data_IF_640158527133
#
_entry.id   IF_640158527133
#
_cell.length_a   1.000
_cell.length_b   1.000
_cell.length_c   1.000
_cell.angle_alpha   90.00
_cell.angle_beta   90.00
_cell.angle_gamma   90.00
#
_symmetry.space_group_name_H-M   'P 1'
#
loop_
_entity.id
_entity.type
_entity.pdbx_description
1 polymer ?
#
# COMPACT_ATOMS: atom_id res chain seq x y z
N UNK A 1 -16.59 -15.01 -26.40
CA UNK A 1 -15.73 -14.22 -26.58
C UNK A 1 -15.12 -14.63 -24.81
N UNK A 2 -13.85 -15.62 -25.02
CA UNK A 2 -13.42 -15.86 -23.69
C UNK A 2 -12.10 -15.07 -23.88
N UNK A 3 -12.16 -13.91 -23.15
CA UNK A 3 -10.84 -13.04 -23.12
C UNK A 3 -9.96 -13.96 -21.93
N UNK A 4 -8.77 -14.98 -22.42
CA UNK A 4 -7.36 -15.38 -21.65
C UNK A 4 -6.64 -14.59 -21.91
N UNK A 5 -7.06 -13.41 -20.99
CA UNK A 5 -5.70 -12.55 -21.21
C UNK A 5 -4.67 -13.24 -20.01
N UNK A 6 -3.58 -13.29 -20.01
CA UNK A 6 -2.45 -13.69 -18.97
C UNK A 6 -2.76 -12.98 -17.92
N UNK A 7 -3.53 -14.27 -17.06
CA UNK A 7 -3.52 -13.54 -15.62
C UNK A 7 -2.72 -13.55 -14.42
N UNK A 8 -1.46 -14.50 -15.01
CA UNK A 8 -0.53 -14.41 -13.92
C UNK A 8 0.82 -13.33 -14.04
N UNK A 9 1.04 -12.29 -15.08
CA UNK A 9 1.75 -11.26 -14.91
C UNK A 9 1.18 -9.76 -14.43
N UNK A 10 0.00 -10.25 -14.35
CA UNK A 10 -0.62 -8.96 -13.30
C UNK A 10 -0.86 -9.78 -11.79
N UNK A 11 -0.74 -10.71 -11.82
CA UNK A 11 -0.44 -11.08 -10.02
C UNK A 11 0.72 -11.22 -9.86
N UNK A 12 1.50 -11.94 -11.02
CA UNK A 12 3.20 -11.34 -10.05
C UNK A 12 3.50 -10.02 -9.78
N UNK A 13 3.23 -8.58 -10.47
CA UNK A 13 3.57 -7.59 -10.75
C UNK A 13 2.73 -6.85 -9.27
N UNK A 14 1.60 -7.36 -8.85
CA UNK A 14 0.97 -7.11 -7.81
C UNK A 14 1.44 -8.02 -6.52
N UNK A 15 1.93 -8.96 -6.57
CA UNK A 15 2.40 -10.05 -5.66
C UNK A 15 3.29 -9.18 -5.46
N UNK A 16 4.51 -8.99 -5.93
CA UNK A 16 5.94 -8.26 -6.05
C UNK A 16 5.57 -6.80 -5.59
N UNK A 17 4.80 -5.90 -6.04
CA UNK A 17 4.20 -4.92 -5.26
C UNK A 17 3.66 -4.78 -3.60
N UNK A 18 3.22 -5.87 -3.36
CA UNK A 18 2.69 -5.89 -1.89
C UNK A 18 3.31 -6.30 -1.39
N UNK A 19 4.48 -7.14 -1.67
CA UNK A 19 5.56 -7.70 -1.43
C UNK A 19 6.53 -6.64 -0.50
N UNK A 20 7.24 -5.86 -1.33
CA UNK A 20 7.97 -4.60 -1.50
C UNK A 20 7.89 -3.88 -0.82
N UNK A 21 6.32 -3.07 -1.00
CA UNK A 21 5.55 -1.93 0.12
C UNK A 21 5.74 -2.59 1.18
N UNK A 22 4.82 -3.82 2.05
CA UNK A 22 4.83 -3.83 3.21
C UNK A 22 6.30 -4.38 4.04
N UNK A 23 7.07 -4.49 3.14
CA UNK A 23 8.86 -4.75 3.65
C UNK A 23 9.16 -3.75 3.58
N UNK A 24 8.76 -2.40 3.26
CA UNK A 24 9.70 -1.17 2.91
C UNK A 24 9.02 -0.55 4.10
N UNK A 25 7.19 -0.83 4.40
CA UNK A 25 6.47 -0.39 5.89
C UNK A 25 7.43 -1.19 7.23
N UNK A 26 7.75 -2.35 7.15
CA UNK A 26 8.61 -2.58 8.35
C UNK A 26 9.87 -2.33 8.84
N UNK A 27 10.55 -2.17 7.37
CA UNK A 27 12.00 -1.96 7.72
C UNK A 27 12.12 -0.30 8.02
N UNK A 28 11.42 0.27 7.02
CA UNK A 28 11.49 1.63 6.66
C UNK A 28 10.61 2.55 6.47
N UNK A 29 9.79 2.46 7.28
CA UNK A 29 8.53 2.95 7.53
C UNK A 29 8.20 4.56 7.13
N UNK A 30 9.41 5.57 7.16
CA UNK A 30 9.47 6.68 6.60
C UNK A 30 9.59 6.66 4.93
N UNK A 31 10.19 5.72 4.52
CA UNK A 31 10.42 5.57 3.13
C UNK A 31 9.24 5.14 2.10
N UNK A 32 8.13 5.04 2.74
CA UNK A 32 7.07 4.18 1.93
C UNK A 32 6.15 5.20 1.01
N UNK A 33 6.70 6.47 1.64
CA UNK A 33 5.83 7.79 1.18
C UNK A 33 6.36 7.69 -0.47
N UNK A 34 7.43 7.10 -1.13
CA UNK A 34 8.25 7.01 -2.23
C UNK A 34 7.50 6.03 -3.11
N UNK A 35 6.35 5.27 -2.79
CA UNK A 35 5.83 4.63 -3.51
C UNK A 35 4.50 5.36 -4.08
N UNK A 36 4.47 6.52 -4.04
CA UNK A 36 3.00 7.03 -3.99
C UNK A 36 4.04 8.55 -4.97
N UNK A 37 2.89 8.81 -6.14
CA UNK A 37 3.52 10.12 -6.53
C UNK A 37 2.76 11.30 -6.52
N UNK A 38 3.02 12.54 -7.08
CA UNK A 38 2.38 13.93 -6.62
C UNK A 38 1.48 14.49 -7.05
N UNK A 39 0.46 13.04 -7.98
CA UNK A 39 -1.32 13.33 -8.01
C UNK A 39 -1.61 11.65 -6.92
N UNK A 40 -1.39 11.22 -5.96
CA UNK A 40 -1.50 10.20 -5.53
C UNK A 40 -2.41 10.39 -4.69
N UNK A 41 -3.21 9.98 -3.83
CA UNK A 41 -4.21 10.07 -2.97
C UNK A 41 -3.97 8.91 -1.52
N UNK A 42 -3.99 9.32 -0.17
CA UNK A 42 -3.69 8.59 0.61
C UNK A 42 -4.70 8.39 1.34
N UNK A 43 -5.29 7.46 1.89
CA UNK A 43 -6.26 6.92 2.67
C UNK A 43 -6.35 5.99 4.19
N UNK A 44 -6.05 6.74 5.21
CA UNK A 44 -6.12 5.38 6.94
C UNK A 44 -7.16 5.46 7.07
N UNK A 45 -7.56 4.47 7.15
CA UNK A 45 -8.83 4.04 8.60
C UNK A 45 -10.40 5.03 7.75
N UNK A 46 -10.30 6.06 8.57
CA UNK A 46 -11.89 7.12 7.96
C UNK A 46 -11.58 8.11 8.12
N UNK A 47 -10.35 8.51 7.68
CA UNK A 47 -9.49 9.85 7.31
C UNK A 47 -10.10 10.42 6.31
N UNK A 48 -9.63 12.15 6.08
CA UNK A 48 -10.48 12.31 4.57
C UNK A 48 -9.17 11.88 3.86
N UNK A 49 -9.14 11.65 2.55
CA UNK A 49 -8.07 11.61 1.79
C UNK A 49 -6.82 12.81 1.83
N UNK A 50 -5.96 12.58 1.59
CA UNK A 50 -4.54 13.44 1.66
C UNK A 50 -4.45 13.18 -0.29
N UNK A 51 -3.89 14.05 -0.69
CA UNK A 51 -3.63 14.41 -2.22
C UNK A 51 -2.04 14.99 -2.10
N UNK A 52 -0.86 14.23 -2.91
CA UNK A 52 0.44 14.92 -3.23
C UNK A 52 1.17 14.17 -2.03
N UNK A 53 2.36 13.49 -3.09
CA UNK A 53 3.38 12.49 -1.69
C UNK A 53 4.07 13.32 -0.94
N UNK A 54 4.42 15.13 -0.83
CA UNK A 54 4.60 15.65 0.48
C UNK A 54 3.81 15.70 2.12
N UNK A 55 2.23 15.40 0.99
CA UNK A 55 1.36 15.48 2.55
C UNK A 55 1.01 14.13 2.95
N UNK A 56 1.13 13.17 1.66
CA UNK A 56 1.00 11.67 2.16
C UNK A 56 2.30 11.40 3.11
N UNK A 57 3.39 12.43 2.69
CA UNK A 57 4.74 11.54 4.05
C UNK A 57 4.74 12.36 5.14
N UNK A 58 3.83 13.32 5.16
CA UNK A 58 3.50 14.01 6.76
C UNK A 58 2.24 13.04 8.13
N UNK A 59 1.65 12.37 6.20
CA UNK A 59 0.37 11.71 7.44
C UNK A 59 1.26 10.71 7.69
N UNK A 60 2.05 9.58 6.76
CA UNK A 60 2.88 8.56 7.46
C UNK A 60 3.70 8.56 8.73
N UNK A 61 4.13 9.79 8.84
CA UNK A 61 5.05 10.51 10.01
C UNK A 61 4.28 10.42 10.73
N UNK A 62 3.05 10.92 10.61
CA UNK A 62 1.92 11.12 12.22
C UNK A 62 1.40 9.96 12.09
N UNK A 63 1.38 8.64 11.78
CA UNK A 63 1.15 7.07 12.52
C UNK A 63 2.36 6.62 12.78
N UNK A 64 3.28 7.02 12.83
CA UNK A 64 4.46 7.06 14.16
C UNK A 64 4.42 4.73 13.89
N UNK A 65 4.43 4.50 12.69
CA UNK A 65 4.77 2.75 12.29
C UNK A 65 5.71 2.80 12.83
N UNK A 66 5.57 2.06 13.89
CA UNK A 66 7.03 0.89 14.78
C UNK A 66 6.19 -0.74 14.55
N UNK A 67 7.00 -1.64 14.93
CA UNK A 67 7.06 -3.20 14.38
C UNK A 67 6.06 -3.50 13.59
N UNK A 68 5.68 -2.84 12.22
CA UNK A 68 4.78 -3.22 11.36
C UNK A 68 5.11 -4.82 10.96
N UNK A 69 3.99 -5.75 10.98
CA UNK A 69 4.19 -7.15 10.87
C UNK A 69 3.05 -7.14 9.55
N UNK A 70 2.92 -7.89 8.50
CA UNK A 70 1.65 -8.18 7.88
C UNK A 70 2.26 -9.28 7.30
N UNK A 71 0.73 -10.54 7.22
CA UNK A 71 0.75 -11.11 7.02
C UNK A 71 -0.53 -11.24 5.96
N UNK A 72 -0.13 -11.36 4.65
CA UNK A 72 -1.11 -11.30 3.39
C UNK A 72 -1.66 -12.66 3.58
N UNK A 73 -2.87 -12.52 3.25
CA UNK A 73 -3.89 -13.46 2.86
C UNK A 73 -4.40 -13.93 1.07
N UNK A 74 -4.71 -12.89 0.56
CA UNK A 74 -4.90 -12.79 -0.52
C UNK A 74 -4.34 -11.59 -1.25
N UNK A 75 -4.14 -11.77 -2.60
CA UNK A 75 -3.37 -10.46 -3.51
C UNK A 75 -4.42 -10.91 -4.92
N UNK A 76 -5.61 -9.85 -5.36
CA UNK A 76 -6.40 -10.11 -6.31
C UNK A 76 -5.44 -8.60 -7.62
N UNK A 77 -5.70 -9.08 -8.70
CA UNK A 77 -5.13 -7.91 -9.65
C UNK A 77 -6.18 -7.82 -10.51
N UNK A 78 -6.63 -6.62 -10.97
CA UNK A 78 -7.30 -6.53 -12.38
C UNK A 78 -6.46 -5.09 -13.25
N UNK A 79 -6.44 -5.18 -14.42
CA UNK A 79 -6.18 -4.59 -15.18
C UNK A 79 -7.08 -3.22 -15.68
N UNK A 80 -6.86 -1.82 -15.54
CA UNK A 80 -7.44 -1.04 -15.51
C UNK A 80 -7.58 -0.59 -17.21
N UNK A 81 -8.80 0.12 -18.08
CA UNK A 81 -8.41 0.69 -19.31
C UNK A 81 -7.71 2.12 -19.46
N UNK A 82 -6.74 1.99 -18.66
CA UNK A 82 -5.26 3.06 -18.76
C UNK A 82 -4.15 2.29 -18.63
N UNK A 83 -4.24 1.14 -19.03
CA UNK A 83 -3.30 0.04 -18.67
C UNK A 83 -2.29 0.24 -17.20
N UNK A 84 -3.52 0.38 -16.31
CA UNK A 84 -3.27 0.80 -14.78
C UNK A 84 -3.40 -0.64 -14.10
N UNK A 85 -2.87 -0.96 -13.06
CA UNK A 85 -3.50 -2.36 -12.27
C UNK A 85 -3.72 -1.73 -11.00
N UNK A 86 -5.30 -2.46 -10.97
CA UNK A 86 -5.86 -2.49 -9.10
C UNK A 86 -5.08 -3.18 -8.51
N UNK A 87 -4.71 -3.23 -7.31
CA UNK A 87 -4.88 -4.22 -6.90
C UNK A 87 -5.80 -4.65 -5.68
N UNK A 88 -6.47 -5.50 -4.96
CA UNK A 88 -7.17 -5.62 -3.67
C UNK A 88 -6.40 -6.73 -2.78
N UNK A 89 -5.88 -6.30 -1.49
CA UNK A 89 -5.42 -7.32 -0.94
C UNK A 89 -6.12 -7.88 0.27
N UNK A 90 -6.10 -8.75 0.83
CA UNK A 90 -6.59 -9.04 1.89
C UNK A 90 -5.16 -9.49 2.85
N UNK A 91 -4.98 -8.88 4.22
CA UNK A 91 -4.04 -9.28 5.10
C UNK A 91 -4.49 -8.74 6.56
N UNK A 92 -3.52 -9.25 7.33
CA UNK A 92 -3.50 -8.73 9.06
C UNK A 92 -2.44 -8.05 8.93
N UNK A 93 -2.51 -6.88 9.34
CA UNK A 93 -1.38 -5.84 10.14
C UNK A 93 -1.26 -5.51 11.54
N UNK A 94 -0.11 -5.91 12.02
CA UNK A 94 -0.06 -5.63 13.33
C UNK A 94 1.21 -4.58 13.66
N UNK A 95 0.83 -3.15 14.12
CA UNK A 95 1.93 -2.37 13.85
C UNK A 95 1.77 -1.89 15.63
N UNK A 96 2.85 -1.58 16.05
CA UNK A 96 2.81 -1.23 17.56
C UNK A 96 2.86 0.53 16.98
N UNK A 97 1.78 1.06 18.05
CA UNK A 97 1.99 2.50 17.75
C UNK A 97 2.46 3.07 19.08
N UNK A 98 3.44 3.61 19.32
CA UNK A 98 3.92 4.73 20.49
C UNK A 98 2.82 5.76 20.46
N UNK A 99 1.17 5.59 21.19
CA UNK A 99 1.39 6.83 21.82
C UNK A 99 1.85 7.27 22.53
N UNK A 100 2.85 8.73 22.21
CA UNK A 100 2.99 9.81 22.35
C UNK A 100 2.58 10.74 23.39
N UNK A 101 2.29 10.44 24.73
CA UNK A 101 1.41 11.24 25.95
C UNK A 101 0.02 10.66 25.66
N UNK A 102 -1.14 10.95 26.57
CA UNK A 102 -0.91 11.37 28.17
C UNK A 102 -2.32 12.60 28.02
#
# INVERSE_FOLDING_TARGET
MITVACTSVIYEIGREFVRQYYTMLSERPHDVFRFYSHESFFVHDIDQPVQGQQKIREAIERLEFVDCKARIYTVSGTATINNGLVIQVRLLTCCSFERIGG
#
